data_IF_471094243914
#
_entry.id   IF_471094243914
#
_cell.length_a   1.000
_cell.length_b   1.000
_cell.length_c   1.000
_cell.angle_alpha   90.00
_cell.angle_beta   90.00
_cell.angle_gamma   90.00
#
_symmetry.space_group_name_H-M   'P 1'
#
loop_
_entity.id
_entity.type
_entity.pdbx_description
1 polymer ?
#
# COMPACT_ATOMS: atom_id res chain seq x y z
N UNK A 1 6.40 16.48 27.88
CA UNK A 1 5.55 15.56 27.35
C UNK A 1 6.50 14.97 26.15
N UNK A 2 5.95 13.93 25.31
CA UNK A 2 6.54 13.84 24.17
C UNK A 2 5.82 14.58 22.98
N UNK A 3 7.07 14.35 22.01
CA UNK A 3 5.97 15.46 20.64
C UNK A 3 4.73 14.07 20.00
N UNK A 4 5.27 12.88 20.05
CA UNK A 4 3.36 12.10 19.60
C UNK A 4 3.44 11.06 20.12
N UNK A 5 2.66 10.61 20.13
CA UNK A 5 1.60 9.46 20.60
C UNK A 5 1.46 8.41 20.15
N UNK A 6 1.53 7.47 19.38
CA UNK A 6 0.92 6.50 18.20
C UNK A 6 -0.18 5.41 18.56
N UNK A 7 -1.20 5.49 18.62
CA UNK A 7 -2.30 4.54 18.75
C UNK A 7 -2.68 3.75 17.28
N UNK A 8 -2.03 2.31 17.30
CA UNK A 8 -2.05 1.53 16.15
C UNK A 8 -1.80 0.06 16.83
N UNK A 9 -2.16 -0.62 15.14
CA UNK A 9 -1.99 -2.27 14.97
C UNK A 9 -0.51 -2.86 15.38
N UNK A 10 0.53 -2.64 16.31
CA UNK A 10 1.43 -3.14 16.36
C UNK A 10 1.83 -4.47 16.33
N UNK A 11 0.76 -5.34 17.34
CA UNK A 11 1.04 -7.17 16.94
C UNK A 11 2.03 -7.19 18.16
N UNK A 12 2.23 -6.49 19.27
CA UNK A 12 3.32 -6.52 20.01
C UNK A 12 3.65 -8.25 20.36
N UNK A 13 4.86 -8.58 20.33
CA UNK A 13 5.06 -10.49 20.44
C UNK A 13 4.14 -11.07 19.37
N UNK A 14 3.49 -10.64 18.48
CA UNK A 14 3.38 -11.41 17.39
C UNK A 14 3.86 -11.10 16.61
N UNK A 15 4.36 -12.33 14.75
CA UNK A 15 5.42 -11.49 13.79
C UNK A 15 4.12 -12.02 12.38
N UNK A 16 3.06 -10.38 12.78
CA UNK A 16 2.12 -10.11 12.24
C UNK A 16 2.55 -9.30 10.52
N UNK A 17 2.32 -10.10 9.90
CA UNK A 17 2.71 -9.59 8.06
C UNK A 17 1.94 -8.53 7.35
N UNK A 18 0.59 -8.43 7.93
CA UNK A 18 -0.73 -7.81 7.29
C UNK A 18 -0.31 -5.85 7.20
N UNK A 19 -0.91 -5.36 5.90
CA UNK A 19 -0.93 -4.27 5.70
C UNK A 19 -0.82 -3.02 6.42
N UNK A 20 -1.93 -3.26 7.55
CA UNK A 20 -2.10 -2.58 8.87
C UNK A 20 -0.99 -2.46 9.80
N UNK A 21 -0.44 -3.35 10.41
CA UNK A 21 0.50 -3.62 11.01
C UNK A 21 1.90 -3.18 10.47
N UNK A 22 2.28 -3.62 9.26
CA UNK A 22 3.30 -3.09 8.47
C UNK A 22 3.21 -1.29 8.55
N UNK A 23 2.35 -0.67 7.82
CA UNK A 23 2.04 0.49 7.74
C UNK A 23 2.28 1.36 9.19
N UNK A 24 1.99 0.89 10.25
CA UNK A 24 1.64 0.94 11.94
C UNK A 24 3.21 1.12 12.15
N UNK A 25 3.80 -0.06 11.91
CA UNK A 25 4.80 -0.13 12.01
C UNK A 25 6.63 0.98 11.50
N UNK A 26 6.13 1.14 9.98
CA UNK A 26 6.93 2.14 9.06
C UNK A 26 6.71 3.54 9.71
N UNK A 27 5.59 3.64 9.88
CA UNK A 27 4.97 5.48 10.51
C UNK A 27 5.64 5.64 11.81
N UNK A 28 5.58 4.50 12.38
CA UNK A 28 5.98 4.91 13.97
C UNK A 28 7.47 4.59 13.92
N UNK A 29 8.43 4.30 13.05
CA UNK A 29 9.59 3.78 12.84
C UNK A 29 9.77 5.53 12.51
N UNK A 30 9.71 5.67 11.22
CA UNK A 30 10.09 7.31 10.61
C UNK A 30 9.86 8.31 11.63
N UNK A 31 8.71 7.84 12.67
CA UNK A 31 8.35 9.93 13.89
C UNK A 31 9.77 9.09 14.41
N UNK A 32 10.02 8.27 15.16
CA UNK A 32 11.27 7.75 15.85
C UNK A 32 12.78 8.60 15.27
N UNK A 33 12.98 7.89 14.02
CA UNK A 33 13.85 9.08 13.56
C UNK A 33 13.93 10.58 13.51
N UNK A 34 12.87 10.94 12.78
CA UNK A 34 12.81 12.61 13.19
C UNK A 34 12.00 12.62 13.78
N UNK A 35 11.84 12.60 14.95
CA UNK A 35 11.70 13.30 16.64
C UNK A 35 12.29 12.87 17.45
N UNK A 36 12.80 11.79 17.28
CA UNK A 36 13.35 11.49 18.43
C UNK A 36 12.73 10.17 19.03
N UNK A 37 13.61 9.11 19.49
CA UNK A 37 13.20 8.09 19.84
C UNK A 37 12.37 7.63 21.03
N UNK A 38 12.78 8.80 21.87
CA UNK A 38 12.62 9.06 23.29
C UNK A 38 11.11 9.98 23.18
N UNK A 39 10.48 10.74 22.38
CA UNK A 39 9.56 11.78 21.88
C UNK A 39 8.63 10.86 21.18
N UNK A 40 8.40 9.53 20.66
CA UNK A 40 7.54 9.06 20.44
C UNK A 40 6.78 7.87 21.42
N UNK A 41 5.59 7.56 22.10
CA UNK A 41 5.26 7.21 22.49
C UNK A 41 4.03 5.71 21.71
N UNK A 42 3.97 4.90 22.48
CA UNK A 42 2.90 4.22 21.36
C UNK A 42 1.80 3.42 22.37
N UNK A 43 0.96 3.07 21.90
CA UNK A 43 -0.30 1.97 22.25
C UNK A 43 -0.70 1.15 21.34
N UNK A 44 -0.51 -0.07 21.27
CA UNK A 44 -1.06 -1.23 20.61
C UNK A 44 -2.53 -1.65 20.61
N UNK A 45 -3.11 -1.77 19.46
CA UNK A 45 -4.37 -1.85 19.61
C UNK A 45 -4.79 -3.44 19.18
N UNK A 46 -3.88 -3.91 19.27
CA UNK A 46 -3.99 -5.16 18.62
C UNK A 46 -5.10 -6.23 20.38
N UNK A 47 -5.84 -7.00 20.10
CA UNK A 47 -6.09 -7.69 21.10
C UNK A 47 -8.28 -7.77 20.74
N UNK A 48 -8.68 -7.22 19.89
CA UNK A 48 -10.13 -6.80 19.51
C UNK A 48 -10.62 -6.63 20.48
N UNK A 49 -12.33 -7.27 21.06
CA UNK A 49 -13.39 -6.53 21.58
C UNK A 49 -12.81 -6.50 23.56
N UNK A 50 -12.05 -7.54 23.35
CA UNK A 50 -11.78 -8.32 25.08
C UNK A 50 -10.58 -7.50 25.33
N UNK A 51 -9.67 -6.62 24.11
CA UNK A 51 -8.92 -5.74 24.65
C UNK A 51 -9.12 -4.21 24.65
N UNK A 52 -10.91 -3.57 24.53
CA UNK A 52 -11.15 -2.61 24.36
C UNK A 52 -10.71 -1.56 25.88
N UNK A 53 -10.98 -2.14 27.15
CA UNK A 53 -10.73 -1.11 28.14
C UNK A 53 -9.10 -1.15 28.32
N UNK A 54 -8.59 -1.83 28.09
CA UNK A 54 -6.95 -1.43 28.13
C UNK A 54 -6.81 -0.80 27.44
N UNK A 55 -6.63 -0.84 25.81
CA UNK A 55 -6.81 0.16 24.82
C UNK A 55 -7.03 1.61 24.90
N UNK A 56 -8.36 1.55 25.81
CA UNK A 56 -8.52 3.12 26.24
C UNK A 56 -7.46 3.47 27.21
N UNK A 57 -7.28 2.81 28.45
CA UNK A 57 -6.17 3.13 29.52
C UNK A 57 -4.70 3.59 28.46
N UNK A 58 -4.12 2.83 27.80
CA UNK A 58 -3.24 3.17 26.66
C UNK A 58 -3.06 4.65 25.79
N UNK A 59 -4.94 4.44 25.30
CA UNK A 59 -5.13 5.55 24.45
C UNK A 59 -5.02 7.14 25.44
N UNK A 60 -5.46 6.49 27.01
CA UNK A 60 -5.68 8.02 28.06
C UNK A 60 -3.93 8.67 28.37
N UNK A 61 -3.26 7.33 28.50
CA UNK A 61 -2.28 7.65 28.82
C UNK A 61 -0.91 8.49 27.80
N UNK A 62 -1.37 8.07 26.18
CA UNK A 62 -0.99 9.17 25.44
C UNK A 62 -1.53 10.10 25.37
N UNK A 63 -2.93 10.98 26.00
CA UNK A 63 -3.75 11.81 25.98
C UNK A 63 -2.57 12.46 26.97
N UNK A 64 -2.46 12.06 28.09
CA UNK A 64 -1.45 12.74 29.33
C UNK A 64 0.02 12.91 29.09
N UNK A 65 0.20 12.37 28.09
CA UNK A 65 2.12 12.15 27.75
C UNK A 65 2.37 12.75 26.59
N UNK A 66 1.97 12.95 25.59
CA UNK A 66 2.16 13.55 24.37
C UNK A 66 1.28 14.85 23.67
N UNK A 67 1.72 15.78 23.12
CA UNK A 67 1.67 17.29 22.36
C UNK A 67 0.34 16.49 21.44
N UNK A 68 0.76 15.47 20.21
CA UNK A 68 0.49 15.63 19.30
C UNK A 68 -0.25 13.71 19.62
N UNK A 69 -1.65 13.44 19.61
CA UNK A 69 -2.11 12.00 19.41
C UNK A 69 -2.49 11.51 17.85
N UNK A 70 -2.09 10.62 17.87
CA UNK A 70 -2.22 9.72 16.22
C UNK A 70 -2.83 8.54 16.80
N UNK A 71 -4.12 8.07 15.45
CA UNK A 71 -4.72 7.22 15.91
C UNK A 71 -4.60 6.15 14.20
N UNK A 72 -4.26 5.67 14.14
CA UNK A 72 -4.01 4.44 13.12
C UNK A 72 -5.08 3.15 12.80
N UNK A 73 -6.38 3.00 13.02
CA UNK A 73 -7.51 1.92 13.37
C UNK A 73 -7.76 1.65 11.88
N UNK A 74 -7.76 0.46 11.48
CA UNK A 74 -9.28 -0.29 10.11
C UNK A 74 -10.50 0.33 10.84
N UNK A 75 -10.99 0.05 9.78
CA UNK A 75 -12.48 0.48 9.72
C UNK A 75 -13.55 0.25 11.00
N UNK A 76 -13.37 -0.99 11.37
CA UNK A 76 -13.94 -1.70 12.65
C UNK A 76 -14.16 -1.24 13.06
N UNK A 77 -12.37 -0.79 13.87
CA UNK A 77 -12.04 -0.01 15.07
C UNK A 77 -12.10 1.67 15.02
N UNK A 78 -12.08 2.04 13.89
CA UNK A 78 -12.54 3.80 13.99
C UNK A 78 -13.56 4.29 14.38
N UNK A 79 -14.86 3.18 14.66
CA UNK A 79 -16.06 3.46 15.57
C UNK A 79 -15.73 3.69 16.54
N UNK A 80 -14.79 2.68 17.46
CA UNK A 80 -14.60 3.02 18.61
C UNK A 80 -13.36 4.07 19.32
N UNK A 81 -12.58 3.95 17.70
CA UNK A 81 -11.43 5.06 18.67
C UNK A 81 -11.94 6.75 18.18
N UNK A 82 -12.36 6.72 17.44
CA UNK A 82 -12.84 8.18 17.06
C UNK A 82 -13.39 8.71 18.18
N UNK A 83 -14.89 8.05 18.64
CA UNK A 83 -15.88 8.76 19.94
C UNK A 83 -14.55 8.83 21.23
N UNK A 84 -13.45 7.95 21.06
CA UNK A 84 -12.84 7.55 22.35
C UNK A 84 -11.98 9.13 22.49
N UNK A 85 -10.76 8.95 21.14
CA UNK A 85 -10.17 10.37 21.30
C UNK A 85 -10.73 11.67 20.96
N UNK A 86 -11.98 11.62 20.95
CA UNK A 86 -12.15 13.38 20.56
C UNK A 86 -13.13 13.53 22.38
N UNK A 87 -13.39 12.61 23.26
CA UNK A 87 -13.82 12.17 24.61
C UNK A 87 -13.32 13.04 25.25
N UNK A 88 -11.45 11.92 25.43
CA UNK A 88 -10.08 12.70 25.79
C UNK A 88 -9.89 13.77 25.59
N UNK A 89 -10.64 14.17 24.23
CA UNK A 89 -9.37 15.64 23.75
C UNK A 89 -10.28 16.50 24.52
N UNK A 90 -11.86 16.73 24.87
CA UNK A 90 -12.54 17.48 25.65
C UNK A 90 -11.51 18.51 26.81
N UNK A 91 -11.18 17.16 27.56
CA UNK A 91 -10.20 17.27 28.45
C UNK A 91 -8.85 17.77 28.35
N UNK A 92 -7.90 17.19 27.40
CA UNK A 92 -6.35 17.06 27.12
C UNK A 92 -6.09 18.25 26.55
N UNK A 93 -6.99 18.73 25.17
CA UNK A 93 -6.99 19.36 23.95
C UNK A 93 -5.44 19.33 23.46
N UNK A 94 -5.54 18.02 23.02
CA UNK A 94 -3.92 17.75 21.82
C UNK A 94 -4.45 17.83 20.67
N UNK A 95 -3.36 17.98 19.89
CA UNK A 95 -3.47 17.60 18.31
C UNK A 95 -3.63 16.61 18.06
N UNK A 96 -4.75 16.35 17.34
CA UNK A 96 -5.25 14.65 16.54
C UNK A 96 -5.28 14.29 15.27
N UNK A 97 -4.32 13.73 15.27
CA UNK A 97 -4.21 13.06 13.73
C UNK A 97 -5.02 11.88 13.62
N UNK A 98 -5.59 11.20 12.52
CA UNK A 98 -5.87 10.58 11.51
C UNK A 98 -4.88 9.77 10.70
N UNK A 99 -4.25 8.79 10.89
CA UNK A 99 -3.33 8.03 9.52
C UNK A 99 -4.36 6.72 8.83
N UNK A 100 -4.53 6.98 7.41
CA UNK A 100 -6.51 6.05 6.93
C UNK A 100 -5.08 5.08 6.58
N UNK A 101 -5.29 4.06 6.57
CA UNK A 101 -4.41 2.81 5.98
C UNK A 101 -5.65 2.27 4.93
N UNK A 102 -5.40 1.91 3.54
CA UNK A 102 -6.30 1.56 2.65
C UNK A 102 -6.85 2.49 1.90
N UNK A 103 -7.94 1.74 1.04
CA UNK A 103 -9.08 2.77 0.23
C UNK A 103 -10.17 2.39 0.43
N UNK A 104 -10.65 2.37 1.64
CA UNK A 104 -11.99 2.06 2.37
C UNK A 104 -12.65 3.14 2.82
N UNK A 105 -12.40 4.45 3.33
CA UNK A 105 -12.48 5.55 4.43
C UNK A 105 -13.94 6.15 3.60
N UNK A 106 -13.41 6.79 2.31
CA UNK A 106 -14.83 7.09 1.77
C UNK A 106 -15.84 6.37 1.22
N UNK A 107 -16.00 4.99 0.56
CA UNK A 107 -17.32 4.31 0.80
C UNK A 107 -17.92 3.90 2.18
N UNK A 108 -16.82 3.78 3.21
CA UNK A 108 -17.35 3.53 4.45
C UNK A 108 -18.52 4.37 5.15
N UNK A 109 -17.73 6.17 5.16
CA UNK A 109 -18.70 7.14 5.16
C UNK A 109 -20.08 7.21 4.89
N UNK A 110 -20.14 6.63 3.75
CA UNK A 110 -21.50 6.69 2.77
C UNK A 110 -22.32 5.86 4.49
N UNK A 111 -22.37 4.63 4.52
CA UNK A 111 -22.68 4.01 5.73
C UNK A 111 -23.28 4.04 7.32
N UNK A 112 -21.70 5.33 7.63
CA UNK A 112 -21.53 5.48 8.82
C UNK A 112 -21.86 7.48 9.07
N UNK A 113 -22.66 7.77 8.24
CA UNK A 113 -22.42 9.22 8.13
C UNK A 113 -22.18 9.97 9.78
N UNK A 114 -22.39 9.58 10.75
CA UNK A 114 -22.09 9.79 12.32
C UNK A 114 -20.73 10.39 12.39
N UNK A 115 -19.61 9.44 11.37
CA UNK A 115 -18.17 9.21 11.83
C UNK A 115 -17.86 10.60 10.87
N UNK A 116 -18.48 11.19 10.29
CA UNK A 116 -18.06 12.30 9.28
C UNK A 116 -18.36 13.73 10.46
N UNK A 117 -19.21 13.88 11.44
CA UNK A 117 -19.05 14.81 11.90
C UNK A 117 -17.96 14.56 12.91
N UNK A 118 -17.54 13.24 13.72
CA UNK A 118 -16.58 13.30 14.45
C UNK A 118 -15.65 13.66 13.49
N UNK A 119 -14.91 13.23 12.85
CA UNK A 119 -13.58 13.57 12.00
C UNK A 119 -13.50 14.83 11.71
N UNK A 120 -14.28 15.26 11.45
CA UNK A 120 -14.22 16.91 11.26
C UNK A 120 -13.55 17.52 12.22
N UNK A 121 -13.87 16.92 13.09
CA UNK A 121 -12.46 17.51 14.66
C UNK A 121 -11.51 17.15 14.64
N UNK A 122 -10.86 16.80 13.58
CA UNK A 122 -9.53 16.45 14.06
C UNK A 122 -8.46 17.29 13.25
N UNK A 123 -7.31 17.23 13.59
CA UNK A 123 -6.91 18.49 13.28
C UNK A 123 -6.06 18.01 11.80
N UNK A 124 -5.94 16.87 11.61
CA UNK A 124 -5.53 15.86 10.14
C UNK A 124 -6.04 14.79 10.16
N UNK A 125 -6.56 14.73 8.68
CA UNK A 125 -6.57 13.18 8.11
C UNK A 125 -6.05 13.14 7.03
N UNK A 126 -5.08 11.82 7.58
CA UNK A 126 -3.98 11.88 6.07
C UNK A 126 -4.53 10.48 5.52
N UNK A 127 -4.46 10.78 4.43
CA UNK A 127 -4.79 10.02 3.07
C UNK A 127 -3.91 9.41 2.54
N UNK A 128 -3.97 8.29 1.49
CA UNK A 128 -2.83 8.01 0.35
C UNK A 128 -3.15 8.76 -0.87
N UNK A 129 -3.53 9.03 -0.97
CA UNK A 129 -4.07 9.63 -2.41
C UNK A 129 -4.72 10.54 -2.50
N UNK A 130 -4.51 11.86 -3.86
CA UNK A 130 -5.55 13.11 -3.88
C UNK A 130 -6.59 12.20 -4.27
N UNK A 131 -7.07 11.74 -4.70
CA UNK A 131 -8.65 10.80 -5.21
C UNK A 131 -9.48 10.94 -4.11
N UNK A 132 -8.91 10.11 -2.56
CA UNK A 132 -9.27 9.83 -1.53
C UNK A 132 -9.74 11.56 -0.98
N UNK A 133 -8.82 11.83 -1.37
CA UNK A 133 -8.82 13.61 -0.70
C UNK A 133 -9.61 14.18 -1.43
N UNK A 134 -9.96 14.75 -2.52
CA UNK A 134 -11.30 14.89 -3.09
C UNK A 134 -12.63 14.36 -2.75
N UNK A 135 -12.65 13.31 -2.51
CA UNK A 135 -13.39 12.89 -2.60
C UNK A 135 -13.93 13.10 -0.90
N UNK A 136 -12.93 13.03 0.08
CA UNK A 136 -13.70 13.54 1.12
C UNK A 136 -13.67 15.23 1.64
N UNK A 137 -13.00 15.70 0.81
CA UNK A 137 -13.56 17.57 0.39
C UNK A 137 -14.78 17.59 -0.26
N UNK A 138 -15.40 16.81 -1.27
CA UNK A 138 -16.97 16.39 -1.34
C UNK A 138 -17.79 16.49 -0.12
N UNK A 139 -17.61 15.48 0.53
CA UNK A 139 -18.51 15.31 1.80
C UNK A 139 -18.07 16.69 2.87
N UNK A 140 -17.35 17.96 2.29
CA UNK A 140 -17.07 19.02 3.55
C UNK A 140 -16.15 18.76 4.39
N UNK A 141 -15.22 17.69 4.16
CA UNK A 141 -13.60 17.64 4.82
C UNK A 141 -12.87 18.52 4.52
N UNK A 142 -12.54 19.74 5.16
CA UNK A 142 -11.40 20.78 5.33
C UNK A 142 -10.17 20.40 5.63
N UNK A 143 -9.87 18.86 6.25
CA UNK A 143 -8.79 18.62 7.55
C UNK A 143 -8.13 17.48 6.46
N UNK A 144 -8.03 16.90 5.30
CA UNK A 144 -7.53 15.72 4.91
C UNK A 144 -6.14 16.45 4.21
N UNK A 145 -5.57 15.18 4.26
CA UNK A 145 -4.49 15.84 3.91
C UNK A 145 -4.06 14.23 3.09
N UNK A 146 -3.00 14.69 1.91
CA UNK A 146 -2.53 13.48 1.23
C UNK A 146 -0.69 13.29 2.27
N UNK A 147 -0.82 11.94 2.64
CA UNK A 147 0.16 11.28 2.64
C UNK A 147 0.36 10.39 2.28
N UNK A 148 1.27 10.07 1.37
CA UNK A 148 0.89 8.62 0.60
C UNK A 148 1.82 7.40 1.03
N UNK A 149 1.54 6.55 0.70
CA UNK A 149 2.03 5.28 1.68
C UNK A 149 3.57 5.42 1.11
N UNK A 150 4.14 4.35 1.98
CA UNK A 150 5.90 4.85 1.89
C UNK A 150 6.16 3.54 2.89
N UNK A 151 7.59 3.17 2.45
CA UNK A 151 8.29 2.33 3.15
C UNK A 151 9.82 2.58 3.20
N UNK A 152 10.63 2.34 3.79
CA UNK A 152 12.02 2.15 3.58
C UNK A 152 12.37 1.78 1.85
N UNK A 153 12.95 2.39 1.58
CA UNK A 153 13.10 2.02 -0.11
C UNK A 153 14.47 1.60 0.08
N UNK A 154 14.86 0.13 -0.50
CA UNK A 154 16.33 0.14 -0.60
C UNK A 154 16.60 0.12 -2.01
N UNK A 155 16.22 1.19 -2.63
CA UNK A 155 15.64 1.95 -4.30
C UNK A 155 17.31 1.49 -4.90
N UNK A 156 17.28 0.76 -5.75
CA UNK A 156 18.50 0.53 -6.80
C UNK A 156 19.16 1.91 -7.35
N UNK A 157 20.48 2.16 -7.37
CA UNK A 157 20.65 3.03 -8.50
C UNK A 157 20.76 2.96 -9.92
N UNK A 158 20.71 4.04 -10.52
CA UNK A 158 20.66 4.09 -12.03
C UNK A 158 21.16 3.35 -12.90
N UNK A 159 22.70 2.86 -12.00
CA UNK A 159 23.41 1.85 -12.88
C UNK A 159 23.42 0.70 -12.63
N UNK A 160 22.32 0.17 -11.63
CA UNK A 160 22.29 -0.85 -11.35
C UNK A 160 20.62 -2.03 -11.92
N UNK A 161 20.46 -0.94 -12.78
CA UNK A 161 18.89 -1.26 -13.92
C UNK A 161 19.33 -2.46 -14.61
N UNK A 162 18.94 -3.20 -14.82
CA UNK A 162 18.18 -3.90 -15.81
C UNK A 162 17.96 -4.17 -16.56
N UNK A 163 18.41 -4.53 -18.01
CA UNK A 163 16.99 -3.91 -19.35
C UNK A 163 17.33 -4.96 -19.48
N UNK A 164 16.15 -6.18 -19.69
CA UNK A 164 16.14 -7.48 -20.21
C UNK A 164 15.62 -7.28 -21.70
N UNK A 165 16.37 -7.60 -22.37
CA UNK A 165 16.77 -7.28 -24.00
C UNK A 165 16.38 -8.77 -24.80
N UNK A 166 16.08 -9.97 -24.33
CA UNK A 166 15.71 -11.52 -24.73
C UNK A 166 14.66 -12.45 -24.30
N UNK A 167 13.94 -13.00 -24.81
CA UNK A 167 13.00 -14.00 -24.34
C UNK A 167 13.28 -14.88 -23.43
N UNK A 168 12.92 -15.74 -22.75
CA UNK A 168 11.22 -15.40 -22.36
C UNK A 168 11.90 -14.27 -21.59
N UNK A 169 10.88 -12.94 -21.17
CA UNK A 169 10.66 -12.33 -20.50
C UNK A 169 10.09 -12.34 -19.08
N UNK A 170 10.71 -12.64 -18.07
CA UNK A 170 10.01 -12.86 -16.80
C UNK A 170 9.18 -11.63 -15.93
N UNK A 171 7.49 -11.95 -15.51
CA UNK A 171 6.71 -11.49 -15.22
C UNK A 171 6.88 -11.80 -13.95
N UNK A 172 6.29 -10.64 -12.91
CA UNK A 172 5.66 -11.53 -11.74
C UNK A 172 4.59 -10.72 -11.12
N UNK A 173 3.73 -11.39 -10.82
CA UNK A 173 2.64 -10.88 -9.28
C UNK A 173 3.75 -10.65 -8.08
N UNK A 174 3.28 -9.42 -6.92
CA UNK A 174 3.84 -9.43 -6.00
C UNK A 174 3.28 -8.71 -5.02
N UNK A 175 2.01 -9.74 -4.54
CA UNK A 175 1.36 -9.60 -3.38
C UNK A 175 0.58 -10.55 -2.70
N UNK A 176 -0.10 -10.22 -1.74
CA UNK A 176 -0.94 -11.81 -1.18
C UNK A 176 -1.77 -12.14 -2.54
N UNK A 177 -1.84 -13.62 -2.11
CA UNK A 177 -2.19 -14.85 -3.25
C UNK A 177 -3.54 -14.88 -2.53
N UNK A 178 -4.34 -13.99 -3.44
CA UNK A 178 -6.11 -14.39 -2.97
C UNK A 178 -6.58 -13.56 -4.38
N UNK A 179 -7.94 -14.49 -4.81
CA UNK A 179 -8.56 -14.20 -6.12
C UNK A 179 -8.57 -12.65 -6.28
N UNK A 180 -9.10 -11.41 -5.55
CA UNK A 180 -9.12 -10.60 -5.97
C UNK A 180 -7.74 -9.52 -5.60
N UNK A 181 -6.89 -10.55 -6.14
CA UNK A 181 -5.58 -9.72 -6.31
C UNK A 181 -4.97 -9.98 -8.16
N UNK A 182 -6.17 -10.47 -8.92
CA UNK A 182 -6.46 -11.31 -10.02
C UNK A 182 -5.06 -12.20 -10.27
N UNK A 183 -5.03 -13.02 -9.62
CA UNK A 183 -3.51 -13.98 -9.67
C UNK A 183 -3.89 -15.14 -11.07
N UNK A 184 -5.37 -15.51 -11.02
CA UNK A 184 -5.83 -16.08 -12.34
C UNK A 184 -5.96 -15.38 -13.58
N UNK A 185 -6.21 -14.28 -13.29
CA UNK A 185 -6.02 -13.19 -14.81
C UNK A 185 -5.12 -13.31 -15.30
N UNK A 186 -3.89 -13.01 -14.37
CA UNK A 186 -2.47 -12.94 -14.60
C UNK A 186 -2.06 -14.22 -15.22
N UNK A 187 -2.27 -15.61 -14.59
CA UNK A 187 -2.38 -16.62 -15.03
C UNK A 187 -2.53 -17.58 -16.37
N UNK A 188 -4.14 -17.39 -16.62
CA UNK A 188 -4.42 -17.14 -18.17
C UNK A 188 -4.05 -15.96 -19.14
N UNK A 189 -4.15 -14.69 -18.70
CA UNK A 189 -3.24 -13.64 -19.52
C UNK A 189 -1.87 -14.81 -20.15
N UNK A 190 -1.15 -15.06 -19.23
CA UNK A 190 0.12 -15.52 -20.24
C UNK A 190 0.55 -16.55 -20.89
N UNK A 191 -0.73 -17.91 -20.11
CA UNK A 191 -1.02 -18.96 -21.01
C UNK A 191 -1.76 -18.02 -22.31
N UNK A 192 -2.60 -17.48 -22.25
CA UNK A 192 -3.12 -17.30 -24.15
C UNK A 192 -2.17 -16.26 -24.85
N UNK A 193 -1.34 -15.46 -24.33
CA UNK A 193 -0.08 -15.10 -24.96
C UNK A 193 0.91 -15.55 -25.43
N UNK A 194 1.53 -16.66 -24.65
CA UNK A 194 2.58 -18.11 -25.15
C UNK A 194 1.88 -18.57 -26.25
N UNK A 195 0.35 -19.16 -26.06
CA UNK A 195 -0.13 -20.03 -26.83
C UNK A 195 -0.51 -19.52 -27.76
N UNK A 196 -1.17 -17.88 -28.33
CA UNK A 196 -1.54 -17.48 -29.54
C UNK A 196 0.26 -17.28 -30.15
N UNK A 197 1.33 -16.93 -29.87
CA UNK A 197 2.34 -16.55 -30.46
C UNK A 197 3.19 -17.80 -30.68
N UNK A 198 2.69 -19.27 -30.41
CA UNK A 198 3.49 -20.34 -30.74
C UNK A 198 4.45 -20.46 -29.56
N UNK A 199 5.35 -19.97 -29.15
CA UNK A 199 6.48 -19.77 -28.32
C UNK A 199 6.38 -19.46 -27.12
N UNK A 200 7.10 -19.78 -25.83
CA UNK A 200 7.05 -19.06 -24.68
C UNK A 200 8.05 -17.78 -24.71
N UNK A 201 7.18 -16.89 -24.55
CA UNK A 201 7.55 -15.56 -24.57
C UNK A 201 7.77 -14.66 -23.68
N UNK A 202 6.56 -14.99 -22.38
CA UNK A 202 6.46 -14.69 -20.69
C UNK A 202 7.33 -16.39 -20.15
N UNK A 203 7.65 -15.78 -19.25
CA UNK A 203 7.50 -16.63 -18.20
C UNK A 203 6.46 -15.66 -16.31
N UNK A 204 5.85 -16.71 -15.76
CA UNK A 204 5.09 -15.76 -14.62
C UNK A 204 5.75 -16.23 -13.21
N UNK A 205 6.31 -15.82 -12.45
CA UNK A 205 6.30 -15.83 -10.97
C UNK A 205 5.62 -15.44 -9.89
N UNK A 206 4.95 -16.34 -9.20
CA UNK A 206 3.51 -15.82 -8.34
C UNK A 206 4.44 -15.73 -6.95
N UNK A 207 4.60 -14.36 -6.46
CA UNK A 207 5.18 -14.10 -4.81
C UNK A 207 4.19 -13.74 -3.84
N UNK A 208 4.12 -14.35 -2.73
CA UNK A 208 3.42 -13.63 -2.21
C UNK A 208 2.65 -15.27 -1.11
N UNK A 209 2.27 -14.54 0.14
CA UNK A 209 1.50 -15.54 1.45
C UNK A 209 0.19 -15.57 0.56
N UNK A 210 0.45 -17.42 0.72
CA UNK A 210 -1.51 -17.15 0.04
C UNK A 210 -2.24 -17.23 1.22
N UNK A 211 -3.48 -16.96 0.76
CA UNK A 211 -5.10 -16.49 1.54
C UNK A 211 -5.16 -17.52 2.44
N UNK A 212 -5.89 -17.69 3.61
CA UNK A 212 -6.65 -19.24 3.98
C UNK A 212 -7.15 -19.54 2.96
N UNK A 213 -8.99 -18.24 3.22
CA UNK A 213 -9.55 -18.69 2.13
C UNK A 213 -9.56 -19.00 0.54
N UNK A 214 -8.28 -18.88 0.33
CA UNK A 214 -7.85 -19.02 -1.31
C UNK A 214 -6.97 -20.53 -1.14
N UNK A 215 -6.63 -21.15 -0.45
CA UNK A 215 -5.33 -22.18 -0.37
C UNK A 215 -5.95 -23.56 -0.97
N UNK A 216 -7.05 -23.37 -0.92
CA UNK A 216 -7.28 -24.87 -1.64
C UNK A 216 -7.85 -24.31 -3.19
N UNK A 217 -8.24 -23.76 -3.51
CA UNK A 217 -8.49 -23.13 -4.92
C UNK A 217 -6.87 -23.16 -5.40
N UNK A 218 -6.17 -22.32 -4.80
CA UNK A 218 -4.62 -21.84 -5.29
C UNK A 218 -3.86 -23.44 -5.30
N UNK A 219 -4.13 -24.65 -4.34
CA UNK A 219 -3.23 -25.63 -4.74
C UNK A 219 -3.84 -26.36 -5.57
N UNK A 220 -5.17 -26.52 -6.47
CA UNK A 220 -5.46 -26.85 -7.65
C UNK A 220 -5.06 -25.79 -8.66
N UNK A 221 -5.37 -24.66 -8.50
CA UNK A 221 -4.19 -24.43 -9.72
C UNK A 221 -2.89 -24.47 -10.01
N UNK A 222 -2.07 -25.24 -8.70
CA UNK A 222 -1.01 -25.12 -9.04
C UNK A 222 -0.60 -26.47 -10.24
N UNK A 223 -1.44 -27.48 -9.51
CA UNK A 223 -1.51 -28.71 -10.82
C UNK A 223 -1.54 -28.52 -12.12
N UNK A 224 -2.21 -27.22 -12.47
CA UNK A 224 -2.10 -26.98 -13.85
C UNK A 224 -0.95 -26.02 -14.78
N UNK A 225 -0.14 -26.10 -13.47
CA UNK A 225 0.78 -24.29 -14.42
C UNK A 225 1.58 -25.34 -15.13
N UNK A 226 1.80 -24.33 -16.25
CA UNK A 226 3.05 -25.04 -17.46
C UNK A 226 4.20 -24.51 -16.70
N UNK A 227 5.67 -25.04 -17.40
CA UNK A 227 6.75 -25.22 -17.02
C UNK A 227 7.22 -23.17 -17.05
N UNK A 228 6.54 -22.87 -17.50
CA UNK A 228 6.75 -21.29 -17.86
C UNK A 228 5.94 -20.46 -16.46
N UNK A 229 5.61 -21.37 -15.70
CA UNK A 229 4.74 -20.31 -14.03
C UNK A 229 4.74 -21.31 -13.36
N UNK A 230 5.86 -20.39 -12.36
CA UNK A 230 6.19 -20.96 -10.93
C UNK A 230 5.45 -19.99 -9.84
N UNK A 231 5.29 -20.83 -8.30
CA UNK A 231 4.96 -20.24 -7.15
C UNK A 231 6.38 -20.05 -6.49
N UNK A 232 6.55 -18.46 -6.18
CA UNK A 232 7.88 -18.20 -5.56
C UNK A 232 7.60 -18.18 -4.05
N UNK A 233 6.52 -18.06 -3.62
CA UNK A 233 6.38 -18.25 -2.03
C UNK A 233 6.55 -16.46 -1.97
N UNK A 234 6.24 -16.44 -0.36
CA UNK A 234 6.34 -15.06 0.14
C UNK A 234 8.03 -14.96 0.51
N UNK A 235 8.50 -13.33 -0.13
CA UNK A 235 9.63 -12.69 0.22
C UNK A 235 9.76 -11.73 1.09
N UNK A 236 10.60 -11.65 1.92
CA UNK A 236 10.93 -10.78 2.93
C UNK A 236 10.88 -9.37 2.42
N UNK A 237 10.24 -8.40 3.01
CA UNK A 237 10.24 -6.92 2.33
C UNK A 237 11.57 -6.62 2.23
N UNK A 238 12.51 -6.38 3.02
CA UNK A 238 13.84 -6.01 2.81
C UNK A 238 14.47 -6.64 1.41
N UNK A 239 13.99 -7.52 0.72
CA UNK A 239 14.47 -8.06 -0.48
C UNK A 239 13.49 -7.77 -1.92
N UNK A 240 12.53 -7.22 -1.41
CA UNK A 240 11.51 -6.81 -2.32
C UNK A 240 12.27 -6.37 -4.11
N UNK A 241 13.04 -5.20 -3.46
CA UNK A 241 13.83 -4.76 -4.81
C UNK A 241 14.58 -5.32 -5.59
N UNK A 242 15.37 -6.37 -4.86
CA UNK A 242 16.77 -6.73 -5.41
C UNK A 242 16.09 -8.32 -5.77
N UNK A 243 14.90 -8.92 -5.71
CA UNK A 243 13.87 -10.10 -6.08
C UNK A 243 13.33 -9.41 -7.37
N UNK A 244 12.85 -8.32 -7.33
CA UNK A 244 12.30 -7.63 -8.42
C UNK A 244 13.05 -7.16 -9.46
N UNK A 245 14.22 -6.78 -9.78
CA UNK A 245 14.90 -5.94 -10.26
C UNK A 245 15.23 -6.52 -11.74
N UNK A 246 15.54 -8.51 -11.96
CA UNK A 246 15.29 -8.63 -13.21
C UNK A 246 14.55 -9.21 -13.71
N UNK A 247 12.97 -8.68 -13.12
CA UNK A 247 11.43 -8.91 -13.63
C UNK A 247 11.26 -7.62 -15.24
N UNK A 248 10.97 -8.07 -16.24
CA UNK A 248 10.61 -7.23 -17.24
C UNK A 248 9.36 -6.47 -16.95
N UNK A 249 7.99 -7.36 -15.95
CA UNK A 249 6.83 -6.13 -15.61
C UNK A 249 6.53 -7.22 -14.37
N UNK A 250 6.17 -6.19 -13.50
CA UNK A 250 5.24 -6.38 -12.63
C UNK A 250 3.56 -6.02 -13.15
N UNK A 251 2.85 -7.52 -12.86
CA UNK A 251 1.32 -7.77 -13.53
C UNK A 251 0.74 -7.42 -11.75
N UNK A 252 -0.41 -6.09 -11.90
CA UNK A 252 -1.23 -6.13 -10.60
C UNK A 252 -2.64 -5.87 -11.47
N UNK A 253 -2.84 -7.01 -11.63
CA UNK A 253 -4.71 -6.97 -12.25
C UNK A 253 -5.29 -6.89 -10.84
N UNK A 254 -5.45 -6.40 -9.94
CA UNK A 254 -5.98 -5.92 -8.45
C UNK A 254 -7.68 -5.88 -9.18
N UNK A 255 -8.63 -6.23 -8.13
CA UNK A 255 -9.94 -5.86 -8.22
C UNK A 255 -10.49 -5.84 -6.81
N UNK A 256 -9.19 -5.77 -5.62
CA UNK A 256 -9.19 -5.64 -4.45
C UNK A 256 -9.72 -4.63 -3.43
N UNK A 257 -11.32 -4.47 -2.94
CA UNK A 257 -12.16 -3.59 -2.50
C UNK A 257 -11.08 -2.80 -1.41
N UNK A 258 -10.60 -3.10 -0.74
CA UNK A 258 -9.32 -2.68 0.22
C UNK A 258 -8.24 -1.99 0.09
N UNK A 259 -8.42 -1.77 -1.66
CA UNK A 259 -6.94 -1.42 -2.00
C UNK A 259 -6.79 -0.09 -1.67
N UNK A 260 -5.31 0.28 -1.60
CA UNK A 260 -5.25 1.62 -1.22
C UNK A 260 -3.86 1.89 -1.90
N UNK A 261 -2.55 2.52 -1.54
CA UNK A 261 -1.54 3.21 -2.07
C UNK A 261 -0.91 1.81 -2.45
N UNK A 262 -0.38 0.79 -2.89
CA UNK A 262 -0.63 -0.71 -2.49
C UNK A 262 1.15 -0.68 -2.40
N UNK A 263 2.55 -1.10 -1.33
CA UNK A 263 3.41 -0.81 -0.83
C UNK A 263 4.39 -1.90 -2.38
N UNK A 264 3.52 -2.71 -2.97
CA UNK A 264 4.21 -3.77 -4.14
C UNK A 264 4.27 -2.34 -5.43
N UNK A 265 3.63 -1.54 -5.69
CA UNK A 265 3.99 -0.32 -6.63
C UNK A 265 5.01 0.15 -6.33
N UNK A 266 5.39 0.57 -5.08
CA UNK A 266 6.44 1.25 -5.00
C UNK A 266 7.98 0.22 -4.53
N UNK A 267 7.82 -1.06 -4.38
CA UNK A 267 9.06 -2.09 -4.83
C UNK A 267 8.92 -2.08 -6.33
N UNK A 268 8.40 -2.08 -6.98
CA UNK A 268 8.68 -1.96 -8.33
C UNK A 268 9.21 -0.71 -9.07
N UNK A 269 8.81 0.07 -8.76
CA UNK A 269 9.58 1.91 -8.88
C UNK A 269 10.76 1.56 -8.62
N UNK A 270 11.09 1.15 -7.33
CA UNK A 270 12.18 1.35 -6.15
C UNK A 270 13.67 0.07 -7.23
N UNK A 271 12.75 -0.80 -7.85
CA UNK A 271 13.70 -1.99 -8.86
C UNK A 271 13.51 -1.11 -10.21
N UNK A 272 13.11 0.03 -10.76
CA UNK A 272 13.10 0.19 -11.93
C UNK A 272 11.93 -0.73 -12.75
N UNK A 273 10.98 -1.74 -11.87
CA UNK A 273 10.17 -2.57 -12.60
C UNK A 273 8.94 -1.43 -13.16
N UNK A 274 8.95 -1.40 -14.77
CA UNK A 274 7.31 -0.75 -15.07
C UNK A 274 5.80 -1.60 -14.62
N UNK A 275 4.45 -1.29 -14.24
CA UNK A 275 3.93 -1.88 -13.88
C UNK A 275 2.68 -1.54 -14.82
N UNK A 276 2.02 -3.43 -15.11
CA UNK A 276 0.38 -3.43 -15.76
C UNK A 276 -0.50 -3.70 -14.68
N UNK A 277 -1.03 -2.57 -14.48
CA UNK A 277 -2.48 -2.69 -13.36
C UNK A 277 -3.63 -2.40 -14.01
N UNK A 278 -4.63 -3.50 -12.91
CA UNK A 278 -5.88 -2.67 -13.24
C UNK A 278 -6.02 -1.41 -13.00
N UNK A 279 -6.96 -0.21 -14.05
CA UNK A 279 -7.46 0.75 -13.33
C UNK A 279 -8.69 0.56 -12.26
N UNK A 280 -8.53 0.42 -11.44
CA UNK A 280 -8.92 -0.06 -9.85
C UNK A 280 -8.92 0.99 -8.64
N UNK A 281 -9.49 1.67 -8.40
CA UNK A 281 -9.69 2.31 -6.98
C UNK A 281 -8.54 3.45 -7.23
N UNK A 282 -7.32 3.52 -7.23
CA UNK A 282 -6.29 4.83 -6.89
C UNK A 282 -4.73 4.76 -7.93
N UNK A 283 -5.24 3.31 -8.49
CA UNK A 283 -3.52 2.77 -9.53
C UNK A 283 -3.19 3.58 -10.70
N UNK A 284 -4.58 4.01 -11.25
CA UNK A 284 -4.40 5.09 -12.24
C UNK A 284 -3.69 6.54 -11.75
N UNK A 285 -3.37 6.91 -10.51
CA UNK A 285 -3.15 7.97 -9.46
C UNK A 285 -1.54 7.37 -9.44
N UNK A 286 -1.29 6.19 -9.22
CA UNK A 286 0.36 5.81 -8.94
C UNK A 286 1.27 5.40 -10.45
N UNK A 287 0.21 4.63 -10.93
CA UNK A 287 1.21 4.28 -12.81
C UNK A 287 0.78 5.29 -13.63
N UNK A 288 1.34 5.91 -13.85
CA UNK A 288 1.84 6.68 -14.77
C UNK A 288 1.82 5.90 -16.72
N UNK A 289 0.71 5.99 -16.99
CA UNK A 289 1.09 5.58 -18.36
C UNK A 289 2.00 5.99 -19.62
N UNK A 290 2.79 4.85 -19.84
CA UNK A 290 3.63 5.73 -21.15
C UNK A 290 5.41 5.96 -20.12
N UNK A 291 5.54 6.00 -18.47
CA UNK A 291 6.52 6.24 -17.58
C UNK A 291 6.93 5.47 -16.53
N UNK A 292 5.67 4.72 -15.99
CA UNK A 292 6.16 4.09 -15.21
C UNK A 292 5.05 2.85 -14.93
N UNK A 293 4.48 2.28 -16.12
CA UNK A 293 3.66 1.28 -17.04
C UNK A 293 2.34 1.71 -17.60
N UNK A 294 1.57 0.59 -17.56
CA UNK A 294 0.44 0.86 -17.99
C UNK A 294 -0.58 0.30 -17.53
N UNK A 295 -2.04 0.89 -17.40
CA UNK A 295 -3.37 1.00 -16.81
C UNK A 295 -4.11 0.34 -17.77
N UNK A 296 -4.87 -0.75 -17.66
CA UNK A 296 -6.18 -1.34 -17.96
C UNK A 296 -7.45 -0.97 -17.64
N UNK A 297 -7.98 -0.77 -17.97
CA UNK A 297 -9.84 -0.25 -17.79
C UNK A 297 -10.40 -1.56 -17.73
N UNK A 298 -11.45 -1.93 -16.81
CA UNK A 298 -12.12 -3.28 -16.94
C UNK A 298 -10.79 -4.31 -17.19
N UNK A 299 -9.93 -4.55 -16.42
CA UNK A 299 -8.90 -5.29 -16.34
C UNK A 299 -9.38 -6.76 -16.12
N UNK A 300 -9.18 -7.69 -17.26
CA UNK A 300 -9.43 -9.30 -17.16
C UNK A 300 -8.01 -9.90 -18.24
N UNK A 301 -8.46 -11.40 -17.96
CA UNK A 301 -7.18 -12.02 -18.84
C UNK A 301 -7.02 -11.53 -20.24
N UNK A 302 -8.24 -11.36 -20.87
CA UNK A 302 -8.17 -11.26 -22.52
C UNK A 302 -7.65 -9.63 -22.71
N UNK A 303 -7.69 -8.61 -22.21
CA UNK A 303 -7.09 -7.30 -22.15
C UNK A 303 -5.93 -7.75 -21.73
N UNK A 304 -5.23 -8.31 -20.44
CA UNK A 304 -3.84 -8.32 -19.80
C UNK A 304 -3.26 -8.81 -21.34
N UNK A 305 -3.75 -10.28 -21.91
CA UNK A 305 -3.02 -10.94 -22.35
C UNK A 305 -2.77 -10.05 -23.87
N UNK A 306 -3.75 -9.08 -24.11
CA UNK A 306 -3.67 -7.93 -25.74
C UNK A 306 -2.20 -7.18 -25.03
N UNK A 307 -2.46 -6.48 -24.25
CA UNK A 307 -1.10 -5.27 -23.69
C UNK A 307 -0.06 -6.10 -23.69
N UNK A 308 0.40 -7.50 -23.21
CA UNK A 308 1.34 -8.18 -23.18
C UNK A 308 1.73 -8.75 -24.55
N UNK A 309 0.73 -8.97 -25.23
CA UNK A 309 1.13 -9.02 -27.05
C UNK A 309 1.95 -7.60 -27.53
N UNK A 310 1.17 -6.87 -27.44
CA UNK A 310 1.52 -5.35 -27.88
C UNK A 310 2.66 -5.28 -27.11
N UNK A 311 3.47 -5.07 -25.78
CA UNK A 311 4.83 -5.25 -25.45
C UNK A 311 5.71 -6.58 -25.81
N UNK A 312 4.92 -7.07 -26.30
CA UNK A 312 6.21 -8.33 -27.09
C UNK A 312 6.50 -7.49 -27.93
N UNK A 313 6.01 -6.97 -29.34
CA UNK A 313 5.73 -6.27 -30.55
C UNK A 313 7.08 -5.25 -30.33
N UNK A 314 7.23 -4.99 -28.99
CA UNK A 314 7.98 -3.28 -28.94
C UNK A 314 8.64 -3.37 -27.24
N UNK A 315 9.53 -4.50 -26.86
CA UNK A 315 9.76 -4.55 -25.50
C UNK A 315 10.64 -3.46 -25.04
N UNK A 316 11.55 -2.93 -26.48
CA UNK A 316 12.48 -1.61 -25.99
C UNK A 316 11.51 -0.45 -25.48
N UNK A 317 10.44 0.07 -26.30
CA UNK A 317 9.34 0.99 -25.65
C UNK A 317 9.20 0.64 -23.88
N UNK A 318 8.82 -0.61 -23.84
CA UNK A 318 8.47 -0.80 -22.58
C UNK A 318 9.90 -0.50 -21.71
N UNK A 319 11.03 -1.10 -21.96
CA UNK A 319 12.41 -1.28 -20.96
C UNK A 319 12.75 0.20 -21.17
N UNK A 320 12.37 1.49 -22.03
CA UNK A 320 12.50 3.03 -21.60
C UNK A 320 11.55 3.58 -20.23
N UNK A 321 10.76 2.65 -19.77
CA UNK A 321 9.82 3.01 -18.69
C UNK A 321 10.39 3.03 -17.45
N UNK A 322 11.89 2.10 -17.50
CA UNK A 322 12.30 1.58 -16.07
C UNK A 322 13.71 2.95 -15.11
N UNK A 323 13.86 3.38 -15.81
CA UNK A 323 14.63 4.59 -15.69
C UNK A 323 13.39 5.53 -14.77
N UNK A 324 12.55 5.68 -15.46
CA UNK A 324 11.30 6.72 -15.45
C UNK A 324 10.22 6.01 -13.84
N UNK A 325 10.46 4.47 -14.19
CA UNK A 325 9.69 3.89 -12.78
C UNK A 325 10.86 4.45 -11.44
N UNK A 326 11.71 4.32 -11.60
CA UNK A 326 12.92 4.21 -10.59
C UNK A 326 13.21 5.45 -9.94
N UNK A 327 12.70 6.90 -10.97
CA UNK A 327 13.20 8.09 -10.36
C UNK A 327 11.76 8.49 -9.97
N UNK A 328 10.63 7.82 -10.00
CA UNK A 328 9.06 8.08 -8.91
C UNK A 328 8.99 7.70 -7.82
N UNK A 329 10.06 6.46 -7.55
CA UNK A 329 9.98 5.57 -6.38
C UNK A 329 10.35 6.83 -5.41
N UNK A 330 11.00 7.54 -5.58
CA UNK A 330 11.70 8.47 -4.84
C UNK A 330 10.75 9.72 -3.99
N UNK A 331 9.59 9.80 -4.48
CA UNK A 331 8.64 10.56 -4.33
C UNK A 331 7.87 9.76 -3.00
N UNK A 332 8.40 8.27 -2.61
CA UNK A 332 7.46 7.86 -1.65
C UNK A 332 8.60 6.95 -0.63
N UNK A 333 9.73 8.08 -0.55
CA UNK A 333 10.55 7.77 0.37
C UNK A 333 10.27 7.93 1.84
N UNK A 334 10.04 7.89 2.69
CA UNK A 334 10.27 8.04 4.07
C UNK A 334 10.18 9.42 4.42
N UNK A 335 11.24 9.82 4.22
CA UNK A 335 11.00 11.17 4.55
C UNK A 335 10.46 12.16 3.40
N UNK A 336 9.76 12.19 2.15
CA UNK A 336 9.25 12.85 1.15
C UNK A 336 7.72 12.69 1.91
N UNK A 337 7.52 11.39 1.84
CA UNK A 337 6.19 11.00 1.88
C UNK A 337 5.63 11.38 3.62
N UNK A 338 6.40 11.22 4.61
CA UNK A 338 5.83 11.37 5.27
C UNK A 338 6.13 13.47 6.73
N UNK A 339 6.33 13.89 5.40
CA UNK A 339 6.39 15.36 5.18
C UNK A 339 5.65 16.07 5.64
N UNK A 340 4.05 16.04 5.48
CA UNK A 340 3.03 16.64 5.73
C UNK A 340 2.59 16.47 7.21
N UNK A 341 2.70 15.15 7.64
CA UNK A 341 2.38 14.51 8.77
C UNK A 341 3.58 15.44 10.06
N UNK A 342 5.23 15.46 9.70
CA UNK A 342 6.24 15.64 10.71
C UNK A 342 6.33 17.08 10.65
N UNK A 343 5.57 18.18 9.84
CA UNK A 343 5.41 19.22 9.54
C UNK A 343 4.44 19.82 10.61
N UNK A 344 3.13 19.38 10.69
CA UNK A 344 1.99 19.59 11.80
C UNK A 344 2.02 19.09 12.66
N UNK A 345 3.03 18.12 13.14
CA UNK A 345 3.79 17.88 14.96
C UNK A 345 4.57 18.84 15.32
N UNK A 346 5.74 19.20 14.33
CA UNK A 346 6.17 20.49 14.40
C UNK A 346 5.76 21.82 14.55
N UNK A 347 4.15 22.14 14.34
CA UNK A 347 3.82 23.28 14.57
C UNK A 347 4.27 23.62 13.11
N UNK A 348 4.74 23.31 12.39
CA UNK A 348 4.55 24.30 10.71
C UNK A 348 3.95 23.51 9.99
N UNK A 349 2.29 24.47 10.04
CA UNK A 349 1.20 24.12 9.29
C UNK A 349 1.36 24.78 8.47
N UNK A 350 1.64 23.72 6.98
CA UNK A 350 1.89 24.45 5.72
C UNK A 350 -0.03 24.85 5.32
N UNK A 351 0.20 25.81 5.19
CA UNK A 351 -1.19 26.50 4.16
C UNK A 351 -1.47 26.21 2.87
#
# INVERSE_FOLDING_TARGET
>A
MKKAGVCGHFGIGRNLLNGQTVKTKTVTEELKNRLGETQVAVADSCGGFKAMPRMAVDVLRLFKGCKNVIMMPANRGLRFFAPLFLTYNKFYRRRIHYIVIGGWLDTFLESHKWLVRLLKKFDAIYVESETMKAALCERGFNNAVVMHNFKKLNSLSENELEYPDGEPYKLCTFSRVMKEKGIEDAIDAVKTVNSCLGRTVYTLDIFGQVDKDYEERFSELKKTFPDFIRCGGAIAADRSTETLKSYFALLFPTYYRGEGFAGTLIDAMSAGVPVIASDWKYNSEFVVPGKTGVIIENCNSEKLAKVLADIADNPEKWNSMRLSALREAEKYSPEKASRPLIDRINGRDCL
#
